data_IF_114872878280
#
_entry.id   IF_114872878280
#
_cell.length_a   1.000
_cell.length_b   1.000
_cell.length_c   1.000
_cell.angle_alpha   90.00
_cell.angle_beta   90.00
_cell.angle_gamma   90.00
#
_symmetry.space_group_name_H-M   'P 1'
#
loop_
_entity.id
_entity.type
_entity.pdbx_description
1 polymer ?
#
# COMPACT_ATOMS: atom_id res chain seq x y z
N UNK A 1 20.19 31.64 13.24
CA UNK A 1 19.16 31.59 14.23
C UNK A 1 17.58 31.04 13.54
N UNK A 2 16.84 32.24 13.25
CA UNK A 2 15.67 31.71 12.59
C UNK A 2 15.60 30.62 11.49
N UNK A 3 16.84 30.27 11.03
CA UNK A 3 16.49 29.52 9.94
C UNK A 3 16.66 28.24 9.76
N UNK A 4 17.51 27.49 10.89
CA UNK A 4 17.55 26.67 11.83
C UNK A 4 16.36 26.34 12.35
N UNK A 5 15.79 26.98 13.44
CA UNK A 5 14.52 26.94 13.94
C UNK A 5 13.31 26.65 12.58
N UNK A 6 13.18 27.13 11.54
CA UNK A 6 12.11 27.05 10.72
C UNK A 6 12.50 25.73 10.55
N UNK A 7 13.88 24.88 10.28
CA UNK A 7 14.21 23.93 9.81
C UNK A 7 13.65 22.78 10.80
N UNK A 8 14.37 23.22 11.81
CA UNK A 8 13.51 22.10 12.86
C UNK A 8 12.20 21.82 13.44
N UNK A 9 11.39 22.96 12.75
CA UNK A 9 9.96 23.11 13.41
C UNK A 9 9.30 22.28 12.02
N UNK A 10 9.79 22.77 11.31
CA UNK A 10 9.32 21.73 9.96
C UNK A 10 9.64 19.78 10.15
N UNK A 11 10.88 19.96 10.28
CA UNK A 11 11.59 18.51 10.91
C UNK A 11 10.57 18.49 12.12
N UNK A 12 10.03 18.65 12.91
CA UNK A 12 9.08 18.35 14.16
C UNK A 12 7.80 17.83 13.75
N UNK A 13 7.15 19.00 12.51
CA UNK A 13 5.75 19.33 11.97
C UNK A 13 5.77 17.51 10.68
N UNK A 14 6.91 17.42 10.14
CA UNK A 14 6.76 16.10 9.63
C UNK A 14 7.23 15.04 10.61
N UNK A 15 7.24 14.80 11.45
CA UNK A 15 7.66 13.84 12.33
C UNK A 15 6.79 13.34 13.21
N UNK A 16 5.66 14.69 13.64
CA UNK A 16 4.32 14.65 14.54
C UNK A 16 3.22 13.86 12.82
N UNK A 17 3.64 14.81 11.88
CA UNK A 17 2.74 14.62 10.88
C UNK A 17 2.55 13.15 10.24
N UNK A 18 3.97 12.14 10.50
CA UNK A 18 3.69 10.83 10.04
C UNK A 18 3.99 10.02 11.14
N UNK A 19 3.58 10.43 12.71
CA UNK A 19 3.12 9.94 13.53
C UNK A 19 1.37 9.70 13.69
N UNK A 20 1.24 11.59 13.61
CA UNK A 20 -0.80 11.64 13.11
C UNK A 20 -0.92 11.45 11.76
N UNK A 21 -0.54 11.34 11.12
CA UNK A 21 -0.96 10.78 9.17
C UNK A 21 -2.22 9.12 9.41
N UNK A 22 -2.80 9.20 10.52
CA UNK A 22 -3.90 8.38 10.40
C UNK A 22 -5.16 10.03 10.19
N UNK A 23 -5.35 9.47 8.95
CA UNK A 23 -6.82 9.93 7.98
C UNK A 23 -7.39 10.96 8.74
N UNK A 24 -7.12 12.41 8.66
CA UNK A 24 -8.26 13.16 9.14
C UNK A 24 -9.69 12.89 9.16
N UNK A 25 -10.06 12.79 10.52
CA UNK A 25 -11.21 11.93 11.03
C UNK A 25 -12.49 12.99 10.90
N UNK A 26 -12.90 13.05 9.04
CA UNK A 26 -13.69 13.54 8.63
C UNK A 26 -14.83 12.40 8.00
N UNK A 27 -15.96 13.10 7.40
CA UNK A 27 -17.04 12.24 7.07
C UNK A 27 -16.11 11.41 5.64
N UNK A 28 -15.64 11.99 4.94
CA UNK A 28 -15.12 11.29 3.69
C UNK A 28 -14.31 9.63 4.07
N UNK A 29 -13.14 10.20 5.07
CA UNK A 29 -12.48 9.12 5.23
C UNK A 29 -12.63 8.34 6.27
N UNK A 30 -14.21 8.65 7.34
CA UNK A 30 -14.83 7.52 7.68
C UNK A 30 -15.71 6.29 6.85
N UNK A 31 -16.29 7.05 5.55
CA UNK A 31 -17.01 6.54 4.64
C UNK A 31 -15.90 5.57 3.87
N UNK A 32 -14.67 6.03 3.77
CA UNK A 32 -13.57 5.76 3.14
C UNK A 32 -13.43 3.96 3.78
N UNK A 33 -13.05 4.20 4.85
CA UNK A 33 -12.98 2.97 6.18
C UNK A 33 -13.56 2.08 6.04
N UNK A 34 -15.18 2.70 6.30
CA UNK A 34 -16.51 2.02 5.93
C UNK A 34 -16.63 1.01 4.87
N UNK A 35 -16.36 1.87 3.98
CA UNK A 35 -16.20 1.22 2.21
C UNK A 35 -15.23 -0.40 2.15
N UNK A 36 -14.38 -0.13 2.39
CA UNK A 36 -12.67 -1.01 3.05
C UNK A 36 -13.52 -1.96 4.41
N UNK A 37 -13.96 -1.80 4.65
CA UNK A 37 -14.37 -2.69 6.32
C UNK A 37 -15.38 -3.49 5.32
N UNK A 38 -16.55 -3.17 4.30
CA UNK A 38 -17.73 -4.05 4.06
C UNK A 38 -17.23 -4.90 2.97
N UNK A 39 -16.02 -4.09 2.68
CA UNK A 39 -15.06 -5.31 1.22
C UNK A 39 -14.53 -6.30 2.18
N UNK A 40 -13.72 -6.07 3.03
CA UNK A 40 -13.71 -6.75 3.97
C UNK A 40 -14.25 -7.99 4.45
N UNK A 41 -15.53 -7.44 4.81
CA UNK A 41 -16.05 -8.79 5.53
C UNK A 41 -16.64 -9.46 4.64
N UNK A 42 -17.16 -9.19 3.19
CA UNK A 42 -17.29 -10.61 2.93
C UNK A 42 -16.22 -11.19 1.98
N UNK A 43 -14.74 -11.05 2.14
CA UNK A 43 -13.73 -11.97 1.98
C UNK A 43 -12.59 -12.39 3.14
N UNK A 44 -13.47 -12.05 4.47
CA UNK A 44 -12.52 -12.64 5.98
C UNK A 44 -12.54 -13.89 5.82
N UNK A 45 -13.62 -14.58 5.51
CA UNK A 45 -13.83 -15.96 5.76
C UNK A 45 -13.01 -16.72 4.64
N UNK A 46 -13.00 -16.03 3.04
CA UNK A 46 -12.40 -16.48 1.89
C UNK A 46 -11.16 -16.85 1.98
N UNK A 47 -9.94 -18.03 1.88
CA UNK A 47 -8.58 -18.08 2.22
C UNK A 47 -7.83 -17.78 0.83
N UNK A 48 -7.61 -16.68 1.18
CA UNK A 48 -6.41 -16.19 0.50
C UNK A 48 -5.68 -14.74 0.82
N UNK A 49 -4.93 -14.52 -0.13
CA UNK A 49 -4.13 -12.77 0.18
C UNK A 49 -4.78 -11.86 -0.86
N UNK A 50 -4.65 -10.58 -0.12
CA UNK A 50 -4.83 -9.26 -0.83
C UNK A 50 -4.11 -8.88 -1.76
N UNK A 51 -4.49 -8.68 -3.11
CA UNK A 51 -3.18 -7.63 -3.75
C UNK A 51 -3.89 -6.15 -3.93
N UNK A 52 -3.20 -5.47 -3.84
CA UNK A 52 -3.51 -4.13 -4.47
C UNK A 52 -2.13 -3.61 -5.83
N UNK A 53 -3.18 -3.10 -7.08
CA UNK A 53 -1.78 -2.49 -8.46
C UNK A 53 -2.40 -1.00 -8.11
N UNK A 54 -1.23 -0.84 -7.94
CA UNK A 54 -1.11 0.83 -7.94
C UNK A 54 -1.34 1.33 -6.70
N UNK A 55 -0.28 0.78 -5.62
CA UNK A 55 -0.43 1.30 -4.01
C UNK A 55 0.05 2.55 -3.34
N UNK A 56 0.34 3.63 -4.24
CA UNK A 56 0.73 4.80 -4.25
C UNK A 56 0.88 4.72 -2.89
N UNK A 57 0.80 5.83 -2.08
CA UNK A 57 0.94 6.00 -0.49
C UNK A 57 0.34 4.63 0.60
N UNK A 58 0.16 3.86 0.11
CA UNK A 58 -0.44 2.45 0.59
C UNK A 58 -1.24 2.57 1.82
N UNK A 59 -1.89 3.27 1.18
CA UNK A 59 -3.26 3.72 2.39
C UNK A 59 -4.31 2.76 2.18
N UNK A 60 -4.75 2.16 1.04
CA UNK A 60 -5.44 0.47 0.79
C UNK A 60 -4.98 -0.77 1.72
N UNK A 61 -3.28 -0.56 1.73
CA UNK A 61 -3.10 -1.67 1.96
C UNK A 61 -2.74 -1.88 3.54
N UNK A 62 -2.90 -0.39 3.90
CA UNK A 62 -2.78 0.21 5.47
C UNK A 62 -4.05 -0.47 6.20
N UNK A 63 -5.22 0.53 5.45
CA UNK A 63 -6.47 -0.29 6.12
C UNK A 63 -6.46 -1.78 6.36
N UNK A 64 -6.44 -2.09 5.02
CA UNK A 64 -6.13 -3.81 5.14
C UNK A 64 -5.63 -4.92 5.93
N UNK A 65 -4.55 -4.38 6.01
CA UNK A 65 -3.66 -4.69 7.07
C UNK A 65 -4.51 -4.79 8.37
N UNK A 66 -4.79 -4.07 8.81
CA UNK A 66 -5.39 -3.15 9.90
C UNK A 66 -6.52 -4.12 9.92
N UNK A 67 -7.38 -4.43 9.35
CA UNK A 67 -8.43 -5.52 9.10
C UNK A 67 -7.99 -6.88 9.29
N UNK A 68 -6.70 -7.11 8.87
CA UNK A 68 -6.44 -8.46 9.22
C UNK A 68 -5.95 -9.09 10.39
N UNK A 69 -5.17 -7.95 11.47
CA UNK A 69 -4.99 -8.09 12.52
C UNK A 69 -5.96 -8.25 13.50
N UNK A 70 -6.87 -7.16 13.41
CA UNK A 70 -8.62 -7.22 13.80
C UNK A 70 -9.21 -8.50 14.49
N UNK A 71 -8.49 -9.37 13.07
CA UNK A 71 -9.04 -10.10 13.03
C UNK A 71 -8.37 -11.77 13.47
N UNK A 72 -7.20 -11.19 13.69
CA UNK A 72 -6.05 -12.32 14.01
C UNK A 72 -5.53 -13.20 12.65
N UNK A 73 -5.76 -12.47 11.85
CA UNK A 73 -5.57 -13.44 10.44
C UNK A 73 -4.41 -13.15 9.85
N UNK A 74 -2.99 -12.82 10.58
CA UNK A 74 -2.00 -12.38 10.56
C UNK A 74 -1.00 -13.63 9.41
N UNK A 75 -1.06 -14.78 10.68
CA UNK A 75 -0.89 -16.20 10.19
C UNK A 75 -0.94 -16.56 8.58
N UNK A 76 -1.75 -16.17 8.02
CA UNK A 76 -2.45 -16.90 6.81
C UNK A 76 -2.85 -16.09 5.78
N UNK A 77 -3.20 -14.52 6.35
CA UNK A 77 -3.45 -13.17 5.10
C UNK A 77 -2.82 -12.29 4.76
N UNK A 78 -2.21 -12.16 3.64
CA UNK A 78 -1.54 -10.88 3.64
C UNK A 78 -1.68 -10.10 2.49
N UNK A 79 -1.26 -8.94 2.71
CA UNK A 79 -1.17 -7.58 1.50
C UNK A 79 -0.55 -7.66 1.01
N UNK A 80 -0.12 -8.17 -0.54
CA UNK A 80 0.66 -7.53 -1.30
C UNK A 80 0.39 -6.52 -2.21
N UNK A 81 1.43 -5.42 -2.33
CA UNK A 81 1.08 -3.92 -2.77
C UNK A 81 1.93 -3.99 -3.70
N UNK A 82 1.79 -3.19 -4.90
CA UNK A 82 2.48 -2.93 -6.25
C UNK A 82 2.16 -2.17 -6.97
N UNK A 83 3.37 -1.38 -6.81
CA UNK A 83 3.58 -0.11 -7.44
C UNK A 83 5.33 0.32 -7.79
N UNK A 84 5.45 1.28 -9.08
CA UNK A 84 6.92 1.27 -9.33
C UNK A 84 7.68 2.40 -8.45
N UNK A 85 6.38 2.93 -6.92
CA UNK A 85 7.53 4.27 -6.04
C UNK A 85 8.54 5.35 -7.18
N UNK A 86 7.76 5.51 -8.06
CA UNK A 86 8.70 6.60 -8.80
C UNK A 86 7.63 7.43 -9.66
N UNK A 87 6.91 7.08 -9.70
CA UNK A 87 5.86 7.52 -10.65
C UNK A 87 5.34 6.62 -11.83
N UNK A 88 4.96 7.23 -12.98
CA UNK A 88 4.38 6.44 -14.02
C UNK A 88 5.73 5.77 -14.99
N UNK A 89 5.74 5.18 -15.66
CA UNK A 89 6.97 4.53 -16.31
C UNK A 89 6.80 5.18 -17.48
N UNK A 90 8.33 5.43 -18.11
CA UNK A 90 8.66 6.32 -19.43
C UNK A 90 7.73 5.97 -20.46
N UNK A 91 7.64 5.23 -21.06
CA UNK A 91 6.26 4.54 -22.02
C UNK A 91 5.10 5.01 -21.99
N UNK A 92 4.29 4.99 -20.59
CA UNK A 92 2.84 5.32 -20.39
C UNK A 92 3.18 6.66 -20.20
N UNK A 93 3.84 7.70 -19.87
CA UNK A 93 3.76 8.90 -20.23
C UNK A 93 4.07 9.10 -21.32
N UNK A 94 4.63 8.96 -22.36
CA UNK A 94 4.88 8.91 -23.87
C UNK A 94 3.17 8.49 -24.38
N UNK A 95 2.86 7.34 -24.45
CA UNK A 95 1.81 7.36 -24.97
C UNK A 95 0.72 8.16 -24.38
N UNK A 96 0.59 8.69 -23.59
CA UNK A 96 -0.56 9.89 -22.84
C UNK A 96 -0.26 10.83 -22.20
N UNK A 97 -0.22 11.58 -23.23
CA UNK A 97 -0.27 13.03 -23.08
C UNK A 97 -0.89 14.06 -22.10
N UNK A 98 -1.86 13.29 -21.50
CA UNK A 98 -2.86 13.69 -20.09
C UNK A 98 -1.81 13.28 -18.68
N UNK A 99 -1.12 12.43 -18.45
CA UNK A 99 -0.11 12.12 -17.94
C UNK A 99 1.05 13.34 -17.42
N UNK A 100 0.94 13.68 -16.17
CA UNK A 100 1.74 14.67 -15.67
C UNK A 100 3.32 13.72 -15.75
N UNK A 101 4.38 14.32 -15.73
CA UNK A 101 5.56 13.55 -15.68
C UNK A 101 6.50 13.12 -14.50
N UNK A 102 5.41 14.07 -13.34
CA UNK A 102 5.82 14.00 -11.85
C UNK A 102 4.80 13.81 -11.11
N UNK A 103 3.31 13.55 -11.62
CA UNK A 103 2.24 12.61 -11.24
C UNK A 103 2.78 11.43 -10.15
N UNK A 104 1.73 11.11 -9.21
CA UNK A 104 2.02 9.91 -8.41
C UNK A 104 4.03 9.67 -7.95
N UNK A 105 4.60 10.65 -7.51
CA UNK A 105 5.69 10.84 -7.15
C UNK A 105 5.66 11.19 -5.81
N UNK A 106 4.67 11.31 -4.99
CA UNK A 106 4.96 11.72 -3.77
C UNK A 106 5.34 10.93 -2.89
N UNK A 107 5.37 9.89 -2.79
CA UNK A 107 6.03 8.75 -1.76
C UNK A 107 7.07 8.01 -2.44
N UNK A 108 8.36 7.81 -2.00
CA UNK A 108 9.37 6.78 -1.69
C UNK A 108 9.07 5.27 -1.62
N UNK A 109 9.78 4.57 -2.14
CA UNK A 109 9.24 2.76 -1.64
C UNK A 109 9.67 3.31 -0.19
N UNK A 110 10.66 3.56 0.32
CA UNK A 110 11.12 3.68 1.70
C UNK A 110 10.53 4.95 2.33
N UNK A 111 9.58 5.83 1.98
CA UNK A 111 8.30 6.49 2.63
C UNK A 111 7.36 5.65 3.37
N UNK A 112 6.75 4.89 2.10
CA UNK A 112 5.99 4.09 2.17
C UNK A 112 5.81 2.53 2.73
N UNK A 113 7.46 1.94 3.07
CA UNK A 113 8.09 1.08 4.30
C UNK A 113 8.21 1.22 5.62
N UNK A 114 8.04 3.04 5.47
CA UNK A 114 8.23 3.20 7.16
C UNK A 114 7.27 3.68 7.64
N UNK A 115 6.18 3.84 6.77
CA UNK A 115 4.20 3.96 7.28
C UNK A 115 4.17 2.40 7.30
N UNK A 116 4.27 1.74 6.99
CA UNK A 116 3.60 0.21 7.05
C UNK A 116 4.73 -0.15 8.36
N UNK A 117 5.79 0.10 8.83
CA UNK A 117 6.59 -0.26 10.23
C UNK A 117 6.15 0.55 10.97
N UNK A 118 5.56 2.25 11.01
CA UNK A 118 4.99 2.70 12.11
C UNK A 118 3.36 2.66 12.31
N UNK A 119 2.57 1.49 11.60
CA UNK A 119 1.58 1.10 12.09
C UNK A 119 1.67 -0.61 12.82
N UNK A 120 3.07 -0.90 12.42
CA UNK A 120 3.08 -2.23 12.84
C UNK A 120 2.45 -3.44 12.16
N UNK A 121 2.88 -2.69 10.72
CA UNK A 121 2.00 -4.25 9.54
C UNK A 121 3.36 -4.53 8.50
N UNK A 122 4.36 -4.57 9.09
CA UNK A 122 5.78 -4.94 8.29
C UNK A 122 5.48 -6.67 8.30
N UNK A 123 5.02 -7.06 9.18
CA UNK A 123 4.67 -8.70 9.14
C UNK A 123 3.25 -9.15 8.12
N UNK A 124 2.52 -8.03 7.65
CA UNK A 124 1.18 -8.87 7.24
C UNK A 124 1.74 -7.75 5.47
N UNK A 125 1.87 -6.74 5.74
CA UNK A 125 1.97 -5.65 4.28
C UNK A 125 3.47 -6.01 3.55
N UNK A 126 3.67 -6.39 2.75
CA UNK A 126 4.44 -7.00 1.91
C UNK A 126 4.51 -5.66 0.26
N UNK A 127 5.69 -4.89 0.22
CA UNK A 127 5.55 -4.18 -0.86
C UNK A 127 6.72 -4.79 -1.97
N UNK A 128 6.11 -4.68 -3.56
CA UNK A 128 6.65 -5.36 -3.95
C UNK A 128 6.83 -4.13 -5.45
N UNK A 129 8.11 -3.83 -5.81
CA UNK A 129 8.49 -2.29 -6.25
C UNK A 129 8.94 -2.98 -7.60
N UNK A 130 8.54 -2.38 -9.14
CA UNK A 130 8.43 -2.73 -10.63
C UNK A 130 6.83 -2.05 -11.14
N UNK A 131 7.61 -1.90 -12.31
CA UNK A 131 6.38 -2.16 -13.37
C UNK A 131 5.33 -2.80 -13.61
N UNK A 132 4.13 -2.79 -13.84
CA UNK A 132 2.71 -3.27 -13.82
C UNK A 132 2.67 -3.59 -15.42
N UNK A 133 2.86 -4.54 -16.16
CA UNK A 133 2.33 -5.81 -15.66
C UNK A 133 3.44 -6.89 -15.11
N UNK A 134 5.03 -6.68 -15.57
CA UNK A 134 5.72 -7.29 -15.27
C UNK A 134 6.35 -7.87 -13.93
N UNK A 135 5.87 -6.86 -12.80
CA UNK A 135 6.03 -7.02 -11.50
C UNK A 135 5.14 -7.96 -10.59
N UNK A 136 4.03 -7.89 -11.20
CA UNK A 136 3.03 -9.25 -10.92
C UNK A 136 3.01 -10.18 -11.80
N UNK A 137 3.65 -10.22 -12.93
CA UNK A 137 3.98 -11.99 -13.64
C UNK A 137 4.79 -12.47 -12.47
N UNK A 138 6.27 -11.50 -12.50
CA UNK A 138 7.59 -12.01 -11.69
C UNK A 138 6.80 -12.84 -10.98
N UNK A 139 6.37 -12.16 -9.71
CA UNK A 139 5.62 -12.47 -8.27
C UNK A 139 5.04 -13.87 -8.86
N UNK A 140 3.38 -14.23 -9.62
CA UNK A 140 3.05 -14.62 -9.23
C UNK A 140 3.79 -15.72 -10.19
N UNK A 141 4.71 -16.28 -11.36
CA UNK A 141 5.73 -16.84 -11.27
C UNK A 141 6.83 -17.97 -10.70
N UNK A 142 6.89 -16.71 -9.13
CA UNK A 142 7.93 -17.03 -8.20
C UNK A 142 6.67 -17.52 -7.24
N UNK A 143 6.01 -17.15 -6.89
CA UNK A 143 4.79 -18.09 -6.08
C UNK A 143 4.20 -19.33 -6.62
N UNK A 144 3.78 -19.37 -8.26
CA UNK A 144 3.17 -20.87 -8.53
C UNK A 144 4.44 -21.70 -8.53
N UNK A 145 5.56 -21.66 -8.55
CA UNK A 145 6.47 -22.65 -8.23
C UNK A 145 6.83 -22.98 -6.57
N UNK A 146 6.14 -22.22 -5.78
CA UNK A 146 5.88 -22.71 -4.28
C UNK A 146 4.51 -23.45 -4.18
N UNK A 147 4.17 -24.05 -5.29
CA UNK A 147 2.96 -24.56 -5.71
C UNK A 147 2.77 -26.11 -4.73
N UNK A 148 3.93 -26.45 -4.31
CA UNK A 148 4.03 -27.93 -3.55
C UNK A 148 3.22 -27.96 -2.08
N UNK A 149 3.08 -26.16 -1.78
CA UNK A 149 2.36 -26.22 -0.38
C UNK A 149 1.17 -25.83 -0.18
N UNK A 150 0.17 -25.99 -1.00
CA UNK A 150 -1.34 -25.06 -1.64
C UNK A 150 -1.46 -23.89 -2.47
N UNK A 151 -0.53 -23.64 -2.97
CA UNK A 151 -0.65 -22.65 -3.81
C UNK A 151 -1.08 -21.30 -3.53
N UNK A 152 -0.43 -20.44 -4.15
CA UNK A 152 -1.03 -18.34 -3.95
C UNK A 152 -2.64 -18.24 -3.85
N UNK A 153 -3.39 -18.75 -3.42
CA UNK A 153 -4.78 -17.94 -3.31
C UNK A 153 -5.17 -16.82 -3.14
N UNK A 154 -5.91 -16.21 -3.59
CA UNK A 154 -6.01 -14.42 -3.61
C UNK A 154 -8.03 -14.29 -3.46
N UNK A 155 -7.89 -13.61 -2.44
CA UNK A 155 -9.61 -13.39 -1.84
C UNK A 155 -9.34 -11.45 -2.06
N UNK A 156 -8.70 -10.94 -2.94
CA UNK A 156 -9.30 -10.05 -2.91
C UNK A 156 -8.56 -8.87 -4.35
N UNK A 157 -8.30 -8.40 -5.12
CA UNK A 157 -7.26 -7.32 -5.59
C UNK A 157 -8.29 -6.04 -5.90
N UNK A 158 -7.28 -4.73 -5.63
CA UNK A 158 -7.81 -3.91 -5.68
C UNK A 158 -6.99 -3.16 -6.93
N UNK A 159 -7.66 -2.63 -7.95
CA UNK A 159 -6.72 -1.87 -9.00
C UNK A 159 -7.15 -0.42 -9.15
N UNK A 160 -6.20 0.59 -8.76
CA UNK A 160 -6.21 1.73 -8.86
C UNK A 160 -5.84 2.70 -10.04
#
# INVERSE_FOLDING_TARGET
MKKLFNLLIKFIQKLLFVQWSGYDLNHKSINYIVGHYRLYELIKDVPGHIIELGTGSVRNSIISGNFIKLNNQEKYKKVYGFDTFSGYPKNVLESNKHFEPKAHTSFSYDDVKLRISQNNLSDVVNLIKGSLPKSLEDFLEKEIYSFSKGGLKISLIYVD
#
